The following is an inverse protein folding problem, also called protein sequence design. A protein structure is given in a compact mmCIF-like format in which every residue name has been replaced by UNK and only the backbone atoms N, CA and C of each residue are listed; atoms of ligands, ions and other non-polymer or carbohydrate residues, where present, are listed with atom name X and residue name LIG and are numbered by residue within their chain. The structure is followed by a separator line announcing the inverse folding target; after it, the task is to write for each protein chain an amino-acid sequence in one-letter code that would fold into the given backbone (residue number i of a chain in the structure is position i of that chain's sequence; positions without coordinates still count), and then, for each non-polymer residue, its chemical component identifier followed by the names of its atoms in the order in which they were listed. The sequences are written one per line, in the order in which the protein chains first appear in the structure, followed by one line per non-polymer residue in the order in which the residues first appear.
data_IF_648554387264
#
_entry.id   IF_648554387264
#
_cell.length_a   1.000
_cell.length_b   1.000
_cell.length_c   1.000
_cell.angle_alpha   90.00
_cell.angle_beta   90.00
_cell.angle_gamma   90.00
#
_symmetry.space_group_name_H-M   'P 1'
#
loop_
_entity.id
_entity.type
_entity.pdbx_description
1 polymer ?
#
# COMPACT_ATOMS: atom_id res chain seq x y z
N UNK A 1 -17.34 8.04 0.27
CA UNK A 1 -16.23 6.90 -0.70
C UNK A 1 -15.32 6.34 0.24
N UNK A 2 -15.38 4.89 0.29
CA UNK A 2 -14.08 4.56 0.68
C UNK A 2 -12.91 3.16 0.24
N UNK A 3 -11.46 3.49 0.70
CA UNK A 3 -10.56 2.13 0.04
C UNK A 3 -9.86 1.65 1.15
N UNK A 4 -10.03 0.46 0.21
CA UNK A 4 -9.25 -0.45 1.59
C UNK A 4 -8.18 -1.14 0.59
N UNK A 5 -6.90 -0.97 1.11
CA UNK A 5 -6.10 -1.87 0.60
C UNK A 5 -5.76 -3.10 1.66
N UNK A 6 -4.90 -4.15 0.78
CA UNK A 6 -4.17 -5.03 1.72
C UNK A 6 -3.42 -5.33 0.52
N UNK A 7 -1.75 -5.25 1.08
CA UNK A 7 -0.60 -5.51 0.23
C UNK A 7 0.45 -6.33 1.25
N UNK A 8 0.50 -7.54 0.54
CA UNK A 8 1.63 -8.33 1.21
C UNK A 8 2.83 -8.03 0.59
N UNK A 9 2.93 -7.55 -0.61
CA UNK A 9 4.68 -7.27 -1.24
C UNK A 9 5.23 -5.98 -1.13
N UNK A 10 4.25 -5.11 -1.61
CA UNK A 10 4.85 -3.46 -1.97
C UNK A 10 3.85 -2.86 -0.97
N UNK A 11 4.16 -1.54 -1.06
CA UNK A 11 3.57 -0.34 -1.43
C UNK A 11 2.41 -0.06 -1.76
N UNK A 12 0.91 0.39 -1.44
CA UNK A 12 0.04 0.70 -1.98
C UNK A 12 0.53 2.08 -3.24
N UNK A 13 0.06 1.76 -4.38
CA UNK A 13 0.58 2.83 -5.76
C UNK A 13 0.03 3.96 -5.28
N UNK A 14 -0.65 4.31 -4.53
CA UNK A 14 -1.63 5.45 -3.88
C UNK A 14 -0.86 6.35 -2.87
N UNK A 15 -0.25 5.32 -2.12
CA UNK A 15 0.70 6.19 -1.24
C UNK A 15 2.27 5.72 -1.37
N UNK A 16 2.93 5.87 -2.46
CA UNK A 16 4.24 5.21 -2.90
C UNK A 16 4.91 6.86 -3.12
N UNK A 17 6.13 7.21 -2.83
CA UNK A 17 6.96 8.25 -3.41
C UNK A 17 7.40 7.76 -4.86
N UNK A 18 7.66 9.36 -5.54
CA UNK A 18 8.20 9.16 -6.54
C UNK A 18 9.20 7.61 -7.28
N UNK A 19 10.42 7.96 -6.19
CA UNK A 19 11.72 7.66 -5.97
C UNK A 19 11.40 5.76 -5.64
N UNK A 20 10.47 5.51 -4.66
CA UNK A 20 9.89 4.12 -4.78
C UNK A 20 9.11 3.81 -5.95
N UNK A 21 8.13 4.72 -6.64
CA UNK A 21 7.41 4.30 -7.57
C UNK A 21 8.62 3.76 -9.24
N UNK A 22 9.70 5.32 -9.14
CA UNK A 22 10.61 4.53 -10.25
C UNK A 22 10.93 3.25 -9.85
N UNK A 23 11.78 3.24 -8.94
CA UNK A 23 12.61 1.68 -8.58
C UNK A 23 11.74 0.69 -8.42
N UNK A 24 10.85 0.48 -8.35
CA UNK A 24 9.58 -0.57 -8.85
C UNK A 24 9.48 -0.77 -10.20
N UNK A 25 8.53 -0.09 -10.88
CA UNK A 25 8.47 0.00 -12.47
C UNK A 25 10.09 -0.28 -13.47
N UNK A 26 11.18 0.58 -12.98
CA UNK A 26 12.32 0.36 -13.38
C UNK A 26 12.81 -1.23 -13.70
N UNK A 27 12.66 -1.53 -12.13
CA UNK A 27 13.69 -2.81 -12.07
C UNK A 27 12.69 -4.26 -12.01
N UNK A 28 11.29 -4.00 -11.40
CA UNK A 28 10.27 -5.11 -11.37
C UNK A 28 9.22 -5.19 -11.84
N UNK A 29 8.31 -4.09 -12.33
CA UNK A 29 7.19 -4.45 -13.20
C UNK A 29 7.36 -4.41 -14.22
N UNK A 30 8.45 -3.08 -15.20
CA UNK A 30 8.31 -2.79 -16.39
C UNK A 30 9.82 -2.23 -17.03
N UNK A 31 10.54 -3.90 -16.63
CA UNK A 31 11.99 -3.51 -17.10
C UNK A 31 12.32 -3.17 -18.50
N UNK A 32 11.60 -3.28 -19.37
CA UNK A 32 11.97 -3.52 -20.73
C UNK A 32 11.19 -1.63 -21.54
N UNK A 33 10.66 -0.79 -20.50
CA UNK A 33 10.31 0.41 -20.88
C UNK A 33 11.31 1.12 -21.01
N UNK A 34 11.57 1.85 -21.62
CA UNK A 34 12.37 3.31 -21.60
C UNK A 34 12.35 4.17 -20.90
N UNK A 35 13.06 5.03 -19.94
CA UNK A 35 13.18 6.16 -19.16
C UNK A 35 12.08 7.02 -19.23
N UNK A 36 11.41 7.63 -20.18
CA UNK A 36 10.93 8.96 -20.38
C UNK A 36 9.50 7.73 -19.95
N UNK A 37 8.93 6.13 -20.50
CA UNK A 37 7.78 5.73 -20.03
C UNK A 37 7.83 5.80 -18.98
N UNK A 38 8.96 5.30 -17.98
CA UNK A 38 8.90 4.95 -16.55
C UNK A 38 8.46 6.43 -15.88
N UNK A 39 9.24 7.34 -16.41
CA UNK A 39 8.72 8.85 -16.32
C UNK A 39 6.94 9.06 -16.16
N UNK A 40 6.43 8.70 -17.19
CA UNK A 40 5.35 8.92 -17.67
C UNK A 40 4.49 8.41 -16.72
N UNK A 41 4.84 6.85 -16.24
CA UNK A 41 4.00 5.75 -15.35
C UNK A 41 4.25 6.30 -13.85
N UNK A 42 5.39 7.15 -13.51
CA UNK A 42 5.62 7.76 -12.20
C UNK A 42 4.33 8.69 -11.80
N UNK A 43 4.75 9.71 -12.81
CA UNK A 43 3.69 11.09 -13.04
C UNK A 43 2.33 10.40 -12.73
N UNK A 44 1.81 9.93 -13.88
CA UNK A 44 0.56 9.00 -13.41
C UNK A 44 0.05 8.35 -12.55
N UNK A 45 1.13 7.69 -11.71
CA UNK A 45 0.93 6.99 -10.07
C UNK A 45 0.79 8.22 -9.31
N UNK A 46 1.67 9.13 -9.62
CA UNK A 46 1.72 10.72 -8.17
C UNK A 46 0.33 11.42 -8.40
N UNK A 47 -0.12 11.89 -9.83
CA UNK A 47 -1.14 11.98 -9.91
C UNK A 47 -2.38 11.72 -9.26
N UNK A 48 -2.39 10.36 -8.83
CA UNK A 48 -3.85 10.00 -7.72
C UNK A 48 -3.99 10.25 -6.66
N UNK A 49 -2.71 10.85 -6.18
CA UNK A 49 -2.82 11.40 -5.30
C UNK A 49 -3.37 12.39 -4.71
N UNK A 50 -3.96 13.20 -5.89
CA UNK A 50 -4.96 14.46 -5.52
C UNK A 50 -6.37 14.14 -5.01
N UNK A 51 -6.26 12.42 -4.59
CA UNK A 51 -7.51 12.29 -3.92
C UNK A 51 -8.11 12.21 -2.75
N UNK A 52 -6.78 12.40 -2.39
CA UNK A 52 -5.76 12.89 -0.77
C UNK A 52 -6.75 14.30 -0.32
N UNK A 53 -6.60 15.59 -1.20
CA UNK A 53 -6.43 16.59 -1.43
C UNK A 53 -7.88 16.96 -1.78
N UNK A 54 -8.86 16.47 -1.59
CA UNK A 54 -10.06 16.76 -2.55
C UNK A 54 -10.87 17.59 -1.33
N UNK A 55 -12.13 18.27 -1.38
CA UNK A 55 -12.48 18.75 0.14
C UNK A 55 -13.26 17.22 0.55
N UNK A 56 -14.09 16.50 -0.16
CA UNK A 56 -14.46 15.25 0.35
C UNK A 56 -13.34 14.16 0.36
N UNK A 57 -12.13 13.93 1.12
CA UNK A 57 -11.26 13.03 0.35
C UNK A 57 -11.76 11.69 1.22
N UNK A 58 -11.55 10.32 0.21
CA UNK A 58 -11.95 9.46 0.88
C UNK A 58 -11.99 8.90 2.21
N UNK A 59 -12.30 7.75 2.70
CA UNK A 59 -11.59 6.96 3.65
C UNK A 59 -10.73 5.83 3.25
N UNK A 60 -9.83 6.05 3.69
CA UNK A 60 -8.56 5.14 3.05
C UNK A 60 -7.75 4.46 4.44
N UNK A 61 -8.14 3.12 4.17
CA UNK A 61 -7.39 1.69 5.02
C UNK A 61 -6.60 0.96 4.04
N UNK A 62 -5.13 1.46 4.88
CA UNK A 62 -4.06 0.45 4.19
C UNK A 62 -3.81 -0.88 5.31
N UNK A 63 -4.09 -1.89 4.55
CA UNK A 63 -2.74 -3.11 5.97
C UNK A 63 -1.99 -3.61 4.58
N UNK A 64 -0.72 -3.61 5.85
CA UNK A 64 0.48 -3.81 5.17
C UNK A 64 0.85 -5.22 6.19
N UNK A 65 1.27 -5.23 4.95
CA UNK A 65 2.51 -6.79 5.60
C UNK A 65 3.75 -6.35 6.25
N UNK A 66 4.58 -6.72 7.01
CA UNK A 66 5.53 -6.00 7.69
C UNK A 66 6.57 -6.25 6.99
N UNK A 67 6.72 -7.47 6.22
CA UNK A 67 7.81 -7.74 4.78
C UNK A 67 7.52 -6.72 3.84
N UNK A 68 7.19 -5.67 3.30
CA UNK A 68 6.49 -4.76 2.71
C UNK A 68 7.68 -4.04 3.39
N UNK A 69 8.06 -3.32 4.49
CA UNK A 69 8.86 -2.18 5.40
C UNK A 69 9.92 -2.84 5.38
N UNK A 70 10.39 -4.30 5.42
CA UNK A 70 11.47 -4.93 5.04
C UNK A 70 11.80 -5.01 3.72
N UNK A 71 11.39 -5.16 2.58
CA UNK A 71 11.92 -5.64 1.52
C UNK A 71 12.73 -4.29 0.70
N UNK A 72 13.69 -4.36 0.32
CA UNK A 72 14.61 -3.10 -0.41
C UNK A 72 13.84 -2.98 -1.35
N UNK A 73 13.26 -1.78 -2.04
CA UNK A 73 13.08 -1.31 -3.03
C UNK A 73 13.85 -0.01 -3.52
N UNK A 74 14.99 -0.22 -4.52
CA UNK A 74 15.66 0.76 -4.62
C UNK A 74 16.76 1.27 -3.82
N UNK A 75 16.62 1.61 -3.32
CA UNK A 75 18.15 1.92 -2.02
C UNK A 75 17.67 2.23 -0.75
N UNK A 76 18.64 2.37 0.62
CA UNK A 76 18.22 2.61 1.81
C UNK A 76 17.47 3.97 2.31
N UNK A 77 17.93 4.87 0.90
CA UNK A 77 17.77 6.41 1.35
C UNK A 77 16.08 6.41 0.30
N UNK A 78 16.02 5.96 -0.26
CA UNK A 78 14.17 5.54 -0.91
C UNK A 78 13.21 4.55 -0.21
N UNK A 79 14.23 3.54 0.85
CA UNK A 79 13.10 3.25 1.62
C UNK A 79 12.70 4.13 2.29
N UNK A 80 13.69 4.85 3.24
CA UNK A 80 13.72 5.40 4.31
C UNK A 80 12.76 6.92 3.90
N UNK A 81 12.47 7.27 2.52
CA UNK A 81 11.88 8.49 2.54
C UNK A 81 10.25 7.87 2.23
N UNK A 82 10.44 6.50 2.13
CA UNK A 82 8.42 5.94 1.62
C UNK A 82 8.29 5.38 2.55
N UNK A 83 9.14 5.30 3.98
CA UNK A 83 8.53 4.82 5.13
C UNK A 83 8.28 5.76 6.28
N UNK A 84 9.26 7.00 5.87
CA UNK A 84 8.49 8.74 6.16
C UNK A 84 7.26 9.17 5.77
N UNK A 85 7.02 8.33 4.66
CA UNK A 85 5.88 9.19 3.72
C UNK A 85 4.80 8.39 4.39
N UNK A 86 4.94 7.28 4.56
CA UNK A 86 3.68 6.27 5.04
C UNK A 86 3.30 6.49 6.52
N UNK A 87 4.31 6.90 7.07
CA UNK A 87 4.07 7.87 9.02
C UNK A 87 3.10 8.75 8.65
N UNK A 88 3.80 9.52 7.63
CA UNK A 88 3.24 11.18 7.86
C UNK A 88 1.25 11.12 7.28
N UNK A 89 1.54 10.57 5.80
CA UNK A 89 -0.05 10.12 5.53
C UNK A 89 -0.89 9.14 6.83
N UNK A 90 -0.66 8.49 7.30
CA UNK A 90 -1.14 8.05 8.84
C UNK A 90 -1.62 8.76 9.69
N UNK A 91 -1.77 10.13 9.99
CA UNK A 91 -1.71 10.89 10.66
C UNK A 91 -2.73 11.75 9.99
N UNK A 92 -3.23 11.70 8.68
CA UNK A 92 -4.46 12.22 7.82
C UNK A 92 -5.73 11.24 8.68
N UNK A 93 -6.89 12.05 9.67
CA UNK A 93 -7.95 11.61 10.14
C UNK A 93 -8.50 10.60 9.32
N UNK A 94 -8.17 10.68 8.26
CA UNK A 94 -8.99 9.50 6.88
C UNK A 94 -8.64 8.81 6.60
N UNK A 95 -7.29 8.23 6.82
CA UNK A 95 -6.04 7.83 6.11
C UNK A 95 -5.94 6.72 7.44
N UNK A 96 -6.05 5.64 7.09
CA UNK A 96 -5.73 3.96 8.34
C UNK A 96 -4.48 3.39 7.54
N UNK A 97 -3.24 3.48 8.23
CA UNK A 97 -2.31 2.38 8.11
C UNK A 97 -2.33 1.44 9.06
N UNK A 98 -2.48 0.10 8.87
CA UNK A 98 -2.10 -0.95 9.77
C UNK A 98 -0.94 -1.64 8.76
N UNK A 99 -0.42 -2.52 10.25
CA UNK A 99 0.85 -3.68 9.97
C UNK A 99 0.36 -4.73 10.55
N UNK A 100 0.51 -5.67 9.84
CA UNK A 100 0.28 -7.26 10.15
C UNK A 100 2.09 -7.51 10.34
N UNK A 101 2.27 -7.95 11.55
CA UNK A 101 3.50 -8.10 12.18
C UNK A 101 4.20 -9.89 12.17
N UNK A 102 5.37 -9.76 11.58
CA UNK A 102 6.14 -10.67 10.93
C UNK A 102 5.78 -12.15 11.45
N UNK A 103 5.93 -11.32 13.03
CA UNK A 103 5.56 -12.60 14.40
C UNK A 103 4.15 -13.10 14.76
N UNK A 104 3.39 -12.48 13.78
CA UNK A 104 1.81 -12.84 13.94
C UNK A 104 1.75 -14.99 14.18
N UNK A 105 1.03 -15.06 14.95
CA UNK A 105 0.98 -16.45 14.99
C UNK A 105 0.14 -17.48 14.32
N UNK A 106 -0.46 -17.16 13.28
CA UNK A 106 -1.63 -17.92 12.77
C UNK A 106 -1.24 -17.40 10.87
N UNK A 107 -1.64 -18.66 10.47
CA UNK A 107 -1.71 -18.67 8.94
C UNK A 107 -3.01 -17.24 8.62
N UNK A 108 -2.56 -16.08 8.61
CA UNK A 108 -3.77 -15.27 8.23
C UNK A 108 -4.23 -15.07 6.86
N UNK A 109 -5.52 -14.46 6.94
CA UNK A 109 -6.32 -15.06 5.92
C UNK A 109 -6.26 -13.82 4.33
N UNK A 110 -4.34 -13.07 4.50
CA UNK A 110 -4.03 -12.17 3.59
C UNK A 110 -3.30 -13.34 2.30
N UNK A 111 -3.35 -14.38 2.67
CA UNK A 111 -2.61 -15.32 1.47
C UNK A 111 -2.88 -15.44 -0.21
N UNK A 112 -4.24 -15.22 0.46
CA UNK A 112 -4.96 -15.27 -1.19
C UNK A 112 -4.00 -13.95 -2.37
N UNK A 113 -3.28 -13.17 -1.96
CA UNK A 113 -2.82 -12.15 -2.47
C UNK A 113 -3.00 -11.01 -2.14
N UNK A 114 -2.64 -9.74 -2.93
CA UNK A 114 -3.46 -8.43 -2.90
C UNK A 114 -4.36 -8.41 -3.15
N UNK A 115 -4.89 -6.97 -2.58
CA UNK A 115 -6.57 -6.86 -2.91
C UNK A 115 -7.12 -5.27 -2.50
N UNK A 116 -7.34 -4.80 -3.40
CA UNK A 116 -7.83 -3.47 -3.37
C UNK A 116 -9.33 -3.20 -3.81
N UNK A 117 -9.85 -2.87 -2.55
CA UNK A 117 -11.80 -2.38 -2.63
C UNK A 117 -11.94 -1.22 -2.57
N UNK A 118 -12.61 -0.81 -3.62
CA UNK A 118 -13.04 0.62 -3.26
C UNK A 118 -14.78 0.70 -3.43
N UNK A 119 -15.41 1.11 -2.63
CA UNK A 119 -16.98 1.30 -2.65
C UNK A 119 -17.18 2.56 -2.48
N UNK A 120 -18.33 3.10 -2.86
CA UNK A 120 -18.61 4.33 -2.68
C UNK A 120 -20.51 4.40 -2.55
N UNK A 121 -21.01 5.24 -2.51
CA UNK A 121 -22.47 5.61 -2.46
C UNK A 121 -23.26 5.62 -3.55
N UNK A 122 -24.23 5.46 -4.10
CA UNK A 122 -24.75 4.62 -5.47
C UNK A 122 -23.93 3.85 -6.66
N UNK A 123 -22.66 3.43 -6.55
CA UNK A 123 -22.09 2.59 -7.22
C UNK A 123 -22.05 1.15 -6.68
N UNK A 124 -21.91 0.22 -7.58
CA UNK A 124 -21.24 -0.75 -7.22
C UNK A 124 -19.86 -0.98 -6.54
N UNK A 125 -19.74 -1.82 -5.18
CA UNK A 125 -18.13 -1.89 -4.75
C UNK A 125 -17.70 -2.68 -5.81
N UNK A 126 -16.32 -2.28 -5.85
CA UNK A 126 -15.14 -2.87 -7.04
C UNK A 126 -14.09 -3.48 -6.63
N UNK A 127 -13.97 -4.77 -6.85
CA UNK A 127 -12.47 -5.55 -6.80
C UNK A 127 -11.67 -4.97 -7.53
N UNK A 128 -10.30 -4.86 -7.31
CA UNK A 128 -9.13 -4.64 -8.27
C UNK A 128 -7.94 -5.91 -6.93
N UNK A 129 -7.62 -7.27 -7.86
CA UNK A 129 -6.20 -7.70 -7.61
C UNK A 129 -5.07 -7.32 -8.52
N UNK A 130 -4.47 -7.49 -7.33
CA UNK A 130 -2.89 -7.20 -8.23
C UNK A 130 -2.64 -8.44 -8.54
N UNK A 131 -2.31 -8.79 -9.96
CA UNK A 131 -1.73 -10.00 -10.67
C UNK A 131 -1.02 -9.59 -12.05
N UNK A 132 -0.31 -10.43 -12.95
CA UNK A 132 0.61 -10.09 -14.05
C UNK A 132 -0.63 -9.33 -14.87
N UNK A 133 -1.55 -9.42 -15.23
CA UNK A 133 -3.01 -8.70 -16.16
C UNK A 133 -3.69 -8.27 -15.33
N UNK A 134 -3.56 -8.41 -13.75
CA UNK A 134 -4.33 -7.71 -12.89
C UNK A 134 -5.73 -8.38 -13.06
N UNK A 135 -6.87 -8.06 -12.27
CA UNK A 135 -7.85 -8.46 -12.15
C UNK A 135 -9.05 -7.44 -11.60
N UNK A 136 -10.17 -6.81 -12.33
CA UNK A 136 -11.18 -6.10 -11.75
C UNK A 136 -12.60 -6.24 -12.54
N UNK A 137 -13.22 -6.35 -10.69
CA UNK A 137 -14.23 -7.03 -10.93
C UNK A 137 -15.45 -6.45 -10.33
N UNK A 138 -17.02 -6.28 -10.50
CA UNK A 138 -17.71 -5.69 -9.81
C UNK A 138 -18.65 -7.03 -8.87
N UNK A 139 -18.54 -8.06 -9.44
CA UNK A 139 -19.09 -9.33 -9.16
C UNK A 139 -19.40 -9.96 -7.63
N UNK A 140 -20.62 -9.21 -6.98
CA UNK A 140 -20.88 -9.10 -5.62
C UNK A 140 -20.53 -10.40 -5.03
N UNK A 141 -20.14 -11.23 -5.28
CA UNK A 141 -19.83 -12.68 -4.68
C UNK A 141 -18.38 -12.41 -4.23
N UNK A 142 -17.62 -12.39 -5.19
CA UNK A 142 -16.32 -11.73 -4.61
C UNK A 142 -15.98 -10.90 -4.30
N UNK A 143 -16.81 -9.94 -4.20
CA UNK A 143 -16.01 -8.48 -3.44
C UNK A 143 -16.51 -9.02 -2.32
N UNK A 144 -18.21 -9.51 -1.59
CA UNK A 144 -17.99 -9.71 -0.82
C UNK A 144 -16.77 -10.84 0.42
N UNK A 145 -16.38 -12.15 -0.55
CA UNK A 145 -15.45 -12.61 -0.33
C UNK A 145 -14.24 -11.74 0.06
N UNK A 146 -13.81 -10.84 -0.84
CA UNK A 146 -12.36 -10.12 -0.75
C UNK A 146 -12.38 -9.05 0.88
N UNK A 147 -13.49 -8.52 1.14
CA UNK A 147 -14.15 -7.83 2.32
C UNK A 147 -13.94 -9.04 3.62
N UNK A 148 -14.67 -9.90 3.80
CA UNK A 148 -14.12 -10.95 4.92
C UNK A 148 -13.10 -11.13 4.28
N UNK A 149 -11.76 -11.67 3.41
CA UNK A 149 -10.62 -11.52 3.96
C UNK A 149 -9.94 -10.48 4.59
N UNK A 150 -10.41 -9.06 3.79
CA UNK A 150 -9.82 -7.73 4.21
C UNK A 150 -10.05 -7.70 5.99
N UNK A 151 -11.34 -7.67 6.13
CA UNK A 151 -11.73 -7.50 7.50
C UNK A 151 -10.65 -8.91 9.07
N UNK A 152 -10.40 -9.72 8.35
CA UNK A 152 -9.64 -10.70 8.91
C UNK A 152 -8.41 -10.50 9.00
N UNK A 153 -7.58 -9.90 7.61
CA UNK A 153 -6.33 -9.72 7.44
C UNK A 153 -6.13 -8.60 8.62
N UNK A 154 -6.82 -7.32 8.79
CA UNK A 154 -6.86 -6.19 9.93
C UNK A 154 -7.19 -6.55 11.06
N UNK A 155 -7.87 -7.89 11.22
CA UNK A 155 -7.80 -7.94 13.16
C UNK A 155 -6.77 -8.50 13.34
N UNK A 156 -5.80 -8.85 12.62
CA UNK A 156 -4.90 -9.13 12.53
C UNK A 156 -3.05 -8.08 12.77
N UNK A 157 -3.85 -7.47 12.19
CA UNK A 157 -3.20 -5.81 12.38
C UNK A 157 -2.88 -5.34 13.27
N UNK A 158 -1.66 -4.84 13.81
CA UNK A 158 -1.97 -3.55 14.72
C UNK A 158 -2.65 -2.61 14.64
N UNK A 159 -3.13 -1.74 15.61
CA UNK A 159 -3.50 -0.58 15.86
C UNK A 159 -2.79 0.73 15.53
N UNK A 160 -3.51 1.56 14.63
CA UNK A 160 -2.80 2.62 14.05
C UNK A 160 -1.79 3.30 14.65
N UNK A 161 -1.75 3.56 15.94
CA UNK A 161 -0.91 4.32 16.53
C UNK A 161 0.74 3.38 16.35
N UNK A 162 0.46 1.92 17.17
CA UNK A 162 1.40 1.36 17.14
C UNK A 162 2.35 0.71 15.60
N UNK A 163 1.19 0.75 14.72
CA UNK A 163 1.43 0.56 13.06
C UNK A 163 2.52 1.41 13.16
N UNK A 164 2.30 2.59 12.98
CA UNK A 164 3.32 4.27 13.31
C UNK A 164 4.54 4.09 13.74
N UNK A 165 4.21 3.51 14.91
CA UNK A 165 5.41 3.64 15.34
C UNK A 165 6.52 2.35 15.28
N UNK A 166 5.82 1.20 14.40
CA UNK A 166 6.56 0.04 14.05
C UNK A 166 7.07 0.64 12.59
N UNK A 167 6.34 1.28 11.67
CA UNK A 167 6.71 2.04 10.66
C UNK A 167 8.47 2.95 11.17
N UNK A 168 8.17 3.71 11.63
CA UNK A 168 9.17 5.00 12.13
C UNK A 168 10.55 3.88 12.34
N UNK A 169 10.43 2.89 13.59
CA UNK A 169 11.34 2.15 14.40
C UNK A 169 12.09 1.28 13.01
N UNK A 170 11.57 0.86 12.22
CA UNK A 170 11.79 0.10 10.85
C UNK A 170 12.84 1.37 10.16
N UNK A 171 12.21 2.27 9.46
CA UNK A 171 13.09 3.25 8.96
C UNK A 171 13.96 3.64 9.31
N UNK A 172 14.31 3.77 10.61
CA UNK A 172 15.95 4.25 11.54
C UNK A 172 16.36 3.03 11.46
N UNK A 173 16.26 1.74 12.37
CA UNK A 173 16.97 1.01 11.82
C UNK A 173 17.49 0.30 11.20
N UNK A 174 16.67 0.17 9.56
CA UNK A 174 17.06 -0.58 8.73
C UNK A 174 17.66 0.30 7.85
N UNK A 175 16.90 1.29 7.62
CA UNK A 175 16.98 2.43 6.15
C UNK A 175 17.55 3.78 6.55
N UNK A 176 17.65 3.94 8.16
CA UNK A 176 18.74 5.57 7.84
C UNK A 176 19.91 4.92 7.48
N UNK A 177 20.44 5.68 6.61
CA UNK A 177 22.18 5.42 5.75
C UNK A 177 22.59 6.31 7.19
N UNK A 178 23.54 5.52 8.05
CA UNK A 178 24.47 6.26 8.73
C UNK A 178 25.42 6.62 8.27
N UNK A 179 25.40 8.44 8.62
CA UNK A 179 26.51 9.06 8.26
C UNK A 179 27.56 8.67 8.95
N UNK A 180 28.60 7.96 8.18
CA UNK A 180 29.92 7.83 8.43
C UNK A 180 30.86 8.72 8.26
#
# INVERSE_FOLDING_TARGET
MSLRYWQPIIVPAIAQTGDYARALLSHGIQPDKSSEAIDALVMARLARRVIFDQPEPPDVTMVLDESVLRRLVGSAGVMYEQLAELAELSERPYIAVHVVPADSADVYAGLGGALNIASGDGTPDVLHMDAIEGMTTERRALVRKAEIAFERVRGDALPRGASRDLILRLADELWKTKQG
#
